data_IF_985385003678
#
_entry.id   IF_985385003678
#
_cell.length_a   1.000
_cell.length_b   1.000
_cell.length_c   1.000
_cell.angle_alpha   90.00
_cell.angle_beta   90.00
_cell.angle_gamma   90.00
#
_symmetry.space_group_name_H-M   'P 1'
#
loop_
_entity.id
_entity.type
_entity.pdbx_description
1 polymer ?
#
# COMPACT_ATOMS: atom_id res chain seq x y z
N UNK A 1 5.39 10.22 16.86
CA UNK A 1 5.91 9.69 15.51
C UNK A 1 4.79 8.88 15.41
N UNK A 2 4.18 7.78 15.32
CA UNK A 2 3.48 7.19 15.06
C UNK A 2 1.89 8.04 14.77
N UNK A 3 1.88 9.14 15.06
CA UNK A 3 0.36 9.70 15.33
C UNK A 3 -0.02 10.13 13.86
N UNK A 4 1.23 10.69 13.00
CA UNK A 4 1.05 10.92 11.64
C UNK A 4 0.55 9.64 11.00
N UNK A 5 0.70 8.41 11.27
CA UNK A 5 0.52 7.21 10.30
C UNK A 5 -1.04 7.03 10.53
N UNK A 6 -1.84 6.89 12.12
CA UNK A 6 -3.04 6.48 12.44
C UNK A 6 -3.83 7.89 12.23
N UNK A 7 -3.13 9.01 12.09
CA UNK A 7 -3.94 10.24 11.66
C UNK A 7 -4.45 9.64 10.14
N UNK A 8 -3.14 9.60 8.85
CA UNK A 8 -3.13 9.06 8.01
C UNK A 8 -4.07 7.69 7.08
N UNK A 9 -4.63 7.01 8.12
CA UNK A 9 -5.20 5.86 8.18
C UNK A 9 -6.33 6.22 8.51
N UNK A 10 -7.01 6.69 9.82
CA UNK A 10 -8.23 7.15 9.57
C UNK A 10 -8.79 8.10 8.61
N UNK A 11 -7.82 9.10 7.63
CA UNK A 11 -8.36 10.28 7.00
C UNK A 11 -8.59 9.40 5.45
N UNK A 12 -8.11 8.02 5.39
CA UNK A 12 -7.90 7.57 3.99
C UNK A 12 -9.51 6.32 4.18
N UNK A 13 -9.84 6.24 5.79
CA UNK A 13 -10.89 5.43 6.07
C UNK A 13 -12.22 6.22 5.81
N UNK A 14 -12.35 7.38 6.01
CA UNK A 14 -13.06 8.82 6.34
C UNK A 14 -13.45 9.04 4.97
N UNK A 15 -12.64 8.98 4.22
CA UNK A 15 -12.69 9.06 2.87
C UNK A 15 -12.84 8.04 2.03
N UNK A 16 -12.43 6.60 2.27
CA UNK A 16 -13.61 6.00 1.57
C UNK A 16 -14.96 5.74 2.01
N UNK A 17 -15.12 6.37 3.43
CA UNK A 17 -16.93 6.17 3.52
C UNK A 17 -17.50 7.30 2.54
N UNK A 18 -16.97 8.45 2.60
CA UNK A 18 -17.84 9.44 1.90
C UNK A 18 -17.73 9.21 0.39
N UNK A 19 -16.39 8.89 -0.13
CA UNK A 19 -16.51 8.46 -1.67
C UNK A 19 -17.48 7.20 -1.97
N UNK A 20 -17.72 6.14 -1.22
CA UNK A 20 -18.49 4.98 -1.02
C UNK A 20 -20.00 4.92 -0.77
N UNK A 21 -20.07 6.25 -0.31
CA UNK A 21 -21.52 6.22 0.48
C UNK A 21 -22.88 6.21 -0.10
N UNK A 22 -22.97 6.15 -1.93
CA UNK A 22 -24.05 5.90 -2.85
C UNK A 22 -23.55 4.13 -2.94
N UNK A 23 -22.60 3.74 -2.55
CA UNK A 23 -22.34 2.40 -3.01
C UNK A 23 -21.75 1.18 -1.81
N UNK A 24 -22.19 1.07 -0.76
CA UNK A 24 -21.99 0.58 0.58
C UNK A 24 -21.47 -0.54 0.49
N UNK A 25 -21.66 -1.07 -0.95
CA UNK A 25 -21.11 -2.34 -0.89
C UNK A 25 -19.49 -2.38 -1.06
N UNK A 26 -19.39 -1.36 -1.97
CA UNK A 26 -17.38 -0.97 -2.15
C UNK A 26 -16.70 -0.90 -0.79
N UNK A 27 -17.24 -0.40 0.26
CA UNK A 27 -16.58 -0.65 1.49
C UNK A 27 -16.73 -2.13 1.62
N UNK A 28 -17.66 -2.64 1.85
CA UNK A 28 -17.04 -4.35 2.30
C UNK A 28 -15.63 -4.90 1.42
N UNK A 29 -15.59 -4.39 -0.19
CA UNK A 29 -14.42 -4.19 -1.19
C UNK A 29 -13.01 -3.99 -0.40
N UNK A 30 -13.72 -2.53 -0.06
CA UNK A 30 -11.86 -1.75 0.33
C UNK A 30 -11.71 -2.34 2.08
N UNK A 31 -12.26 -2.87 2.60
CA UNK A 31 -12.12 -3.93 3.65
C UNK A 31 -11.33 -5.44 3.21
N UNK A 32 -12.04 -5.96 2.59
CA UNK A 32 -11.44 -7.20 2.04
C UNK A 32 -9.96 -6.92 1.64
N UNK A 33 -9.59 -5.80 0.62
CA UNK A 33 -8.15 -5.20 0.07
C UNK A 33 -7.51 -5.07 1.38
N UNK A 34 -7.58 -4.05 2.09
CA UNK A 34 -7.12 -3.83 3.06
C UNK A 34 -6.62 -4.72 4.07
N UNK A 35 -7.23 -5.92 4.41
CA UNK A 35 -6.95 -6.84 4.98
C UNK A 35 -6.19 -8.07 4.47
N UNK A 36 -6.39 -8.09 3.21
CA UNK A 36 -5.00 -8.42 2.06
C UNK A 36 -4.01 -7.90 2.34
N UNK A 37 -3.81 -6.51 1.79
CA UNK A 37 -3.00 -5.61 1.65
C UNK A 37 -2.43 -5.91 2.93
N UNK A 38 -2.90 -6.26 4.17
CA UNK A 38 -2.21 -6.50 5.33
C UNK A 38 -1.24 -7.88 5.85
N UNK A 39 -2.03 -8.79 5.33
CA UNK A 39 -1.32 -9.86 4.99
C UNK A 39 -0.06 -10.01 4.33
N UNK A 40 -0.13 -9.89 2.91
CA UNK A 40 0.38 -9.69 1.87
C UNK A 40 1.97 -8.40 2.41
N UNK A 41 1.88 -7.48 3.31
CA UNK A 41 2.61 -6.48 3.86
C UNK A 41 4.09 -7.37 5.19
N UNK A 42 3.36 -8.81 5.55
CA UNK A 42 3.95 -9.20 6.40
C UNK A 42 4.70 -10.65 5.24
N UNK A 43 4.39 -10.52 3.72
CA UNK A 43 4.93 -11.80 3.28
C UNK A 43 6.79 -11.80 3.47
N UNK A 44 7.07 -13.22 3.34
CA UNK A 44 8.73 -13.26 3.43
C UNK A 44 9.61 -12.49 2.33
N UNK A 45 9.14 -12.25 1.37
CA UNK A 45 10.24 -11.59 0.19
C UNK A 45 9.90 -10.10 0.84
N UNK A 46 9.11 -9.49 1.40
CA UNK A 46 9.04 -8.09 1.51
C UNK A 46 9.78 -8.00 2.77
N UNK A 47 10.21 -9.10 3.80
CA UNK A 47 10.87 -8.94 4.66
C UNK A 47 12.24 -9.31 4.74
N UNK A 48 12.73 -10.31 3.49
CA UNK A 48 13.93 -10.48 3.15
C UNK A 48 14.58 -9.36 2.53
N UNK A 49 13.80 -8.55 1.22
CA UNK A 49 14.60 -7.38 0.48
C UNK A 49 14.52 -6.21 1.42
N UNK A 50 14.20 -5.90 2.71
CA UNK A 50 14.52 -5.10 3.35
C UNK A 50 15.37 -5.00 4.38
N UNK A 51 15.52 -6.62 5.32
CA UNK A 51 16.47 -7.34 5.64
C UNK A 51 18.12 -7.48 4.72
N UNK A 52 18.11 -7.80 3.57
CA UNK A 52 19.00 -8.10 3.26
C UNK A 52 19.54 -6.17 2.83
N UNK A 53 18.39 -5.12 2.45
CA UNK A 53 19.09 -3.73 2.16
C UNK A 53 20.09 -3.24 3.60
N UNK A 54 19.15 -3.47 4.53
CA UNK A 54 19.82 -2.78 5.79
C UNK A 54 20.71 -3.29 6.46
N UNK A 55 21.07 -5.04 6.55
CA UNK A 55 22.80 -5.40 6.41
C UNK A 55 23.53 -5.40 5.52
N UNK A 56 23.02 -4.57 4.04
CA UNK A 56 24.13 -4.36 2.76
C UNK A 56 24.85 -2.86 3.51
N UNK A 57 23.70 -1.91 3.96
CA UNK A 57 24.38 -0.61 4.77
C UNK A 57 24.98 -0.56 5.99
N UNK A 58 24.84 -1.77 6.27
CA UNK A 58 25.30 -1.90 7.87
C UNK A 58 26.22 -2.04 7.60
N UNK A 59 27.27 -2.79 6.80
CA UNK A 59 28.39 -3.55 5.98
C UNK A 59 29.27 -2.45 5.76
N UNK A 60 28.00 -1.52 4.91
CA UNK A 60 29.01 -0.24 4.15
C UNK A 60 29.13 1.13 5.46
N UNK A 61 29.32 1.06 6.94
CA UNK A 61 28.81 1.54 8.08
C UNK A 61 27.90 2.74 8.01
N UNK A 62 26.85 2.59 7.43
CA UNK A 62 25.68 3.24 7.23
C UNK A 62 24.72 2.93 8.41
N UNK A 63 23.80 3.81 8.68
CA UNK A 63 22.44 3.86 9.50
C UNK A 63 21.48 3.98 8.80
N UNK A 64 21.03 2.76 8.62
CA UNK A 64 19.20 2.26 7.76
C UNK A 64 18.07 2.75 8.36
N UNK A 65 18.17 3.81 8.95
CA UNK A 65 16.95 4.31 9.38
C UNK A 65 15.65 4.40 8.42
N UNK A 66 16.19 4.32 6.97
CA UNK A 66 14.72 4.48 6.17
C UNK A 66 14.58 3.55 5.53
N UNK A 67 15.03 2.50 5.28
CA UNK A 67 14.65 1.79 4.50
C UNK A 67 13.51 1.28 4.09
N UNK A 68 12.92 0.84 5.21
CA UNK A 68 11.51 0.34 4.90
C UNK A 68 10.41 1.66 4.51
N UNK A 69 10.81 2.62 4.75
CA UNK A 69 9.98 3.82 4.38
C UNK A 69 10.22 3.78 2.92
N UNK A 70 11.77 3.82 2.02
CA UNK A 70 11.55 3.96 0.58
C UNK A 70 11.01 2.55 0.12
N UNK A 71 11.21 1.60 0.63
CA UNK A 71 10.95 -0.07 0.00
C UNK A 71 9.11 0.19 -0.20
N UNK A 72 8.52 1.16 1.00
CA UNK A 72 7.15 0.81 0.95
C UNK A 72 6.33 1.73 0.32
N UNK A 73 6.85 2.79 -0.16
CA UNK A 73 6.97 4.11 -1.16
C UNK A 73 7.25 3.48 -3.10
N UNK A 74 8.15 2.85 -3.13
CA UNK A 74 8.24 2.07 -4.34
C UNK A 74 7.52 0.85 -4.64
N UNK A 75 7.35 0.29 -3.31
CA UNK A 75 6.17 -0.68 -4.00
C UNK A 75 4.72 -0.58 -4.12
N UNK A 76 4.37 0.53 -2.87
CA UNK A 76 3.09 1.08 -3.35
C UNK A 76 2.88 1.83 -4.62
N UNK A 77 3.76 2.71 -5.01
CA UNK A 77 3.99 3.18 -6.74
C UNK A 77 3.61 2.11 -7.76
N UNK A 78 4.22 0.90 -7.39
CA UNK A 78 3.26 0.01 -8.33
C UNK A 78 2.22 -0.36 -8.59
N UNK A 79 1.58 -0.71 -7.43
CA UNK A 79 0.07 -1.00 -6.65
C UNK A 79 -0.40 -0.15 -7.33
N UNK A 80 -0.49 1.51 -7.10
CA UNK A 80 -1.29 2.54 -7.71
C UNK A 80 -0.98 2.26 -9.67
N UNK A 81 -0.17 2.35 -10.01
CA UNK A 81 -0.05 1.76 -11.24
C UNK A 81 -0.81 1.25 -11.93
N UNK A 82 -0.94 -0.08 -11.11
CA UNK A 82 -1.46 -1.64 -11.58
C UNK A 82 -2.92 -1.52 -11.62
N UNK A 83 -3.11 -0.64 -10.20
CA UNK A 83 -4.60 -0.39 -10.22
C UNK A 83 -5.25 0.08 -11.14
N UNK A 84 -4.64 1.55 -11.67
CA UNK A 84 -4.66 2.69 -12.62
C UNK A 84 -5.20 1.80 -14.11
N UNK A 85 -4.04 0.64 -14.56
CA UNK A 85 -4.05 -0.15 -15.26
C UNK A 85 -5.54 -0.31 -15.38
N UNK A 86 -5.55 -1.29 -14.54
CA UNK A 86 -6.89 -2.46 -14.63
C UNK A 86 -8.38 -1.58 -14.51
N UNK A 87 -8.13 -0.27 -14.14
CA UNK A 87 -9.29 0.45 -14.21
C UNK A 87 -9.98 1.04 -15.33
N UNK A 88 -8.11 1.49 -16.07
CA UNK A 88 -8.35 1.72 -17.38
C UNK A 88 -8.77 0.83 -18.49
N UNK A 89 -8.30 -0.23 -18.48
CA UNK A 89 -8.68 -1.19 -18.83
C UNK A 89 -10.64 -1.57 -19.10
N UNK A 90 -10.33 -1.63 -17.53
CA UNK A 90 -12.04 -2.30 -17.34
C UNK A 90 -13.02 -0.72 -18.20
N UNK A 91 -12.84 -0.03 -18.21
CA UNK A 91 -13.62 1.23 -18.65
C UNK A 91 -13.06 0.91 -20.16
N UNK A 92 -12.69 0.70 -20.83
CA UNK A 92 -12.47 0.66 -22.00
C UNK A 92 -13.30 -0.62 -22.35
N UNK A 93 -12.80 -1.72 -21.91
CA UNK A 93 -13.76 -3.00 -22.25
C UNK A 93 -15.57 -2.81 -22.00
N UNK A 94 -15.97 -2.16 -21.11
CA UNK A 94 -17.12 -1.74 -20.43
C UNK A 94 -17.86 -0.46 -22.00
N UNK A 95 -16.68 0.62 -22.59
CA UNK A 95 -17.37 1.34 -23.48
C UNK A 95 -17.20 0.15 -24.94
N UNK A 96 -17.70 -0.59 -24.83
CA UNK A 96 -17.43 -1.48 -26.27
C UNK A 96 -18.75 -2.59 -25.87
#
# INVERSE_FOLDING_TARGET
TYGLLVAFNLLSWAWAAIAFRQHPVLLGTAFIAYGLGLRHAVDADHIAAIDNSTRKLMQEGQRPVAVGLFFSIGHSTIIVFASLGVALVSTALNSR
#
